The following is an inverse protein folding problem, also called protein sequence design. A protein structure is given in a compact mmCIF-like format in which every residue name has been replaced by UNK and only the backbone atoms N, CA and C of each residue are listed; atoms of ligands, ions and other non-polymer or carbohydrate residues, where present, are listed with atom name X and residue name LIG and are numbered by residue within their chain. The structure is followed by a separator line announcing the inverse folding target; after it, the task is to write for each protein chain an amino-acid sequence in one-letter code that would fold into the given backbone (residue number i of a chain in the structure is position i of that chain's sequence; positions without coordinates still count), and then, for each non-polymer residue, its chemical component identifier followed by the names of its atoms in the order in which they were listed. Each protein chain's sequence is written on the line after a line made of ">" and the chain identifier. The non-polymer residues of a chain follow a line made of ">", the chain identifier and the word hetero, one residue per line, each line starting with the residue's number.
data_IF_560439788189
#
_entry.id   IF_560439788189
#
_cell.length_a   1.000
_cell.length_b   1.000
_cell.length_c   1.000
_cell.angle_alpha   90.00
_cell.angle_beta   90.00
_cell.angle_gamma   90.00
#
_symmetry.space_group_name_H-M   'P 1'
#
loop_
_entity.id
_entity.type
_entity.pdbx_description
1 polymer ?
#
# COMPACT_ATOMS: atom_id res chain seq x y z
N UNK A 1 -34.46 100.12 -8.49
CA UNK A 1 -34.75 99.40 -7.79
C UNK A 1 -33.77 98.11 -8.17
N UNK A 2 -33.30 97.64 -6.89
CA UNK A 2 -32.07 97.17 -7.02
C UNK A 2 -32.40 95.86 -7.33
N UNK A 3 -31.76 95.09 -8.22
CA UNK A 3 -31.61 93.11 -8.59
C UNK A 3 -30.56 92.81 -8.63
N UNK A 4 -30.36 91.99 -7.56
CA UNK A 4 -29.11 90.68 -7.18
C UNK A 4 -29.60 90.10 -8.65
N UNK A 5 -28.13 89.89 -8.92
CA UNK A 5 -26.75 89.23 -9.65
C UNK A 5 -26.24 87.46 -8.73
N UNK A 6 -27.20 86.30 -8.76
CA UNK A 6 -26.69 85.55 -8.08
C UNK A 6 -25.65 84.48 -9.19
N UNK A 7 -24.36 84.65 -8.79
CA UNK A 7 -23.56 83.78 -9.47
C UNK A 7 -23.48 81.97 -9.01
N UNK A 8 -23.60 81.32 -9.46
CA UNK A 8 -23.37 79.83 -9.67
C UNK A 8 -22.15 79.75 -9.84
N UNK A 9 -21.29 79.29 -9.07
CA UNK A 9 -19.61 78.27 -8.73
C UNK A 9 -20.55 77.36 -9.01
N UNK A 10 -19.73 76.68 -10.65
CA UNK A 10 -19.82 75.04 -10.35
C UNK A 10 -18.16 74.57 -9.90
N UNK A 11 -18.41 73.39 -9.10
CA UNK A 11 -17.61 72.60 -8.41
C UNK A 11 -17.19 71.80 -9.36
N UNK A 12 -16.54 71.41 -10.37
CA UNK A 12 -15.86 70.13 -10.96
C UNK A 12 -15.29 69.16 -10.16
N UNK A 13 -16.15 67.99 -9.26
CA UNK A 13 -15.22 67.23 -8.97
C UNK A 13 -14.10 66.09 -9.32
N UNK A 14 -13.40 66.06 -9.29
CA UNK A 14 -12.17 65.00 -9.97
C UNK A 14 -12.49 63.72 -9.36
N UNK A 15 -12.94 62.54 -9.94
CA UNK A 15 -13.26 61.20 -9.78
C UNK A 15 -12.21 60.64 -9.42
N UNK A 16 -11.02 60.80 -8.61
CA UNK A 16 -9.74 59.55 -8.16
C UNK A 16 -10.56 58.10 -8.63
N UNK A 17 -10.87 57.35 -9.55
CA UNK A 17 -10.63 56.23 -9.93
C UNK A 17 -9.42 55.45 -9.31
N UNK A 18 -9.87 54.58 -8.01
CA UNK A 18 -8.99 53.74 -7.15
C UNK A 18 -8.93 52.95 -8.21
N UNK A 19 -7.99 52.36 -8.51
CA UNK A 19 -7.60 50.99 -9.75
C UNK A 19 -8.46 50.02 -8.47
N UNK A 20 -9.04 49.10 -9.45
CA UNK A 20 -9.65 47.78 -9.00
C UNK A 20 -8.84 47.03 -8.91
N UNK A 21 -8.16 46.51 -7.78
CA UNK A 21 -7.33 45.46 -7.46
C UNK A 21 -8.07 44.03 -8.29
N UNK A 22 -7.93 43.69 -8.93
CA UNK A 22 -8.96 42.05 -9.59
C UNK A 22 -7.70 41.30 -9.08
N UNK A 23 -8.25 40.87 -7.84
CA UNK A 23 -7.66 39.77 -7.16
C UNK A 23 -8.48 38.53 -8.04
N UNK A 24 -7.47 38.04 -8.88
CA UNK A 24 -7.48 37.25 -9.90
C UNK A 24 -7.74 36.02 -8.27
N UNK A 25 -9.09 35.56 -8.83
CA UNK A 25 -9.39 33.99 -7.64
C UNK A 25 -8.08 32.79 -8.31
N UNK A 26 -7.23 32.86 -7.84
CA UNK A 26 -6.17 32.03 -8.33
C UNK A 26 -6.87 30.60 -8.42
N UNK A 27 -6.71 29.98 -9.68
CA UNK A 27 -7.43 29.13 -10.33
C UNK A 27 -5.99 27.72 -9.83
N UNK A 28 -6.61 26.23 -9.14
CA UNK A 28 -6.03 25.74 -8.85
C UNK A 28 -5.09 25.40 -10.21
N UNK A 29 -4.07 24.95 -10.02
CA UNK A 29 -2.75 24.53 -10.62
C UNK A 29 -3.17 23.56 -11.92
N UNK A 30 -3.16 24.29 -13.47
CA UNK A 30 -3.08 23.32 -14.14
C UNK A 30 -2.30 22.65 -14.75
N UNK A 31 -2.63 21.30 -15.32
CA UNK A 31 -2.00 20.08 -15.51
C UNK A 31 -0.93 20.16 -16.38
N UNK A 32 -0.54 21.38 -17.88
CA UNK A 32 0.59 22.11 -17.49
C UNK A 32 1.35 22.08 -16.80
N UNK A 33 1.36 23.19 -15.81
CA UNK A 33 2.33 23.63 -14.81
C UNK A 33 2.74 21.89 -14.01
N UNK A 34 1.74 21.06 -13.46
CA UNK A 34 1.96 20.25 -12.95
C UNK A 34 3.01 18.95 -13.95
N UNK A 35 2.67 18.90 -15.22
CA UNK A 35 3.56 18.26 -16.21
C UNK A 35 5.05 18.69 -16.13
N UNK A 36 4.93 19.94 -16.27
CA UNK A 36 6.37 20.95 -15.63
C UNK A 36 6.94 20.44 -14.81
N UNK A 37 6.54 20.74 -13.43
CA UNK A 37 7.07 20.76 -12.39
C UNK A 37 7.35 19.00 -11.74
N UNK A 38 6.82 17.97 -12.30
CA UNK A 38 7.34 16.64 -12.67
C UNK A 38 8.12 16.51 -13.28
N UNK A 39 7.84 16.81 -14.58
CA UNK A 39 9.45 16.89 -15.03
C UNK A 39 10.39 17.30 -14.52
N UNK A 40 10.34 18.78 -14.18
CA UNK A 40 11.62 19.21 -13.73
C UNK A 40 12.40 18.81 -12.55
N UNK A 41 11.37 17.73 -11.44
CA UNK A 41 11.89 17.26 -10.37
C UNK A 41 12.43 15.61 -10.48
N UNK A 42 12.08 15.18 -11.78
CA UNK A 42 12.66 13.44 -12.03
C UNK A 42 14.53 13.32 -11.83
N UNK A 43 14.84 14.34 -12.11
CA UNK A 43 16.48 14.04 -11.46
C UNK A 43 16.72 13.58 -10.24
N UNK A 44 16.06 14.76 -9.39
CA UNK A 44 16.25 14.74 -7.97
C UNK A 44 15.09 13.21 -7.48
N UNK A 45 14.47 12.93 -8.36
CA UNK A 45 13.46 11.70 -7.71
C UNK A 45 14.72 10.41 -8.25
N UNK A 46 14.85 10.50 -9.50
CA UNK A 46 16.12 9.54 -9.55
C UNK A 46 17.26 9.18 -8.51
N UNK A 47 17.98 10.46 -8.04
CA UNK A 47 18.82 10.20 -7.32
C UNK A 47 18.24 9.81 -5.98
N UNK A 48 17.39 10.16 -5.20
CA UNK A 48 17.09 10.36 -4.15
C UNK A 48 16.33 8.26 -3.96
N UNK A 49 15.84 7.51 -5.17
CA UNK A 49 15.74 6.47 -5.83
C UNK A 49 16.70 5.57 -5.32
N UNK A 50 17.81 6.13 -6.58
CA UNK A 50 19.40 5.20 -6.46
C UNK A 50 19.82 5.29 -5.06
N UNK A 51 20.09 6.22 -4.35
CA UNK A 51 20.42 6.70 -2.65
C UNK A 51 19.77 5.74 -1.61
N UNK A 52 18.44 5.63 -1.71
CA UNK A 52 17.94 4.37 -1.31
C UNK A 52 18.10 3.00 -1.40
N UNK A 53 18.20 3.05 -2.61
CA UNK A 53 18.64 1.69 -3.22
C UNK A 53 20.13 1.02 -3.20
N UNK A 54 20.79 2.25 -2.85
CA UNK A 54 22.04 1.79 -2.31
C UNK A 54 22.14 1.17 -0.91
N UNK A 55 21.78 1.81 -0.08
CA UNK A 55 21.38 1.58 1.14
C UNK A 55 20.04 1.61 1.80
N UNK A 56 19.54 0.45 1.38
CA UNK A 56 18.59 -0.48 1.88
C UNK A 56 18.28 -1.27 3.60
N UNK A 57 17.10 -0.45 4.27
CA UNK A 57 17.38 -1.08 5.63
C UNK A 57 15.55 -1.99 5.85
N UNK A 58 15.84 -2.76 6.82
CA UNK A 58 14.98 -3.61 6.97
C UNK A 58 13.49 -3.44 7.71
N UNK A 59 12.41 -3.78 7.95
CA UNK A 59 11.35 -2.74 8.47
C UNK A 59 11.40 -2.92 9.77
N UNK A 60 10.89 -1.65 10.24
CA UNK A 60 11.36 -0.94 11.33
C UNK A 60 12.72 -0.97 11.88
N UNK A 61 13.89 -1.03 11.04
CA UNK A 61 15.25 -0.37 11.01
C UNK A 61 15.11 1.06 9.86
N UNK A 62 14.17 1.34 9.59
CA UNK A 62 14.14 2.37 8.45
C UNK A 62 14.86 3.60 8.77
N UNK A 63 15.81 3.80 9.61
CA UNK A 63 16.42 5.29 10.58
C UNK A 63 17.30 6.19 9.86
N UNK A 64 18.07 5.46 8.47
CA UNK A 64 18.80 6.58 7.46
C UNK A 64 17.51 7.34 6.52
N UNK A 65 16.97 6.23 6.28
CA UNK A 65 15.47 6.75 4.92
C UNK A 65 14.31 7.18 5.76
N UNK A 66 14.46 6.93 6.88
CA UNK A 66 13.46 8.23 7.86
C UNK A 66 13.99 9.62 8.12
N UNK A 67 15.21 9.47 8.05
CA UNK A 67 16.03 10.92 8.44
C UNK A 67 16.39 11.40 7.07
N UNK A 68 16.40 11.00 6.18
CA UNK A 68 16.52 11.61 4.84
C UNK A 68 15.10 12.21 4.32
N UNK A 69 13.70 11.08 4.52
CA UNK A 69 12.48 11.64 4.29
C UNK A 69 11.91 13.03 4.91
N UNK A 70 12.60 13.00 6.53
CA UNK A 70 12.11 14.00 7.11
C UNK A 70 13.18 15.26 6.84
N UNK A 71 14.23 15.53 6.66
CA UNK A 71 14.97 16.30 6.27
C UNK A 71 14.35 17.28 5.06
N UNK A 72 13.62 16.56 4.06
CA UNK A 72 13.67 17.01 2.62
C UNK A 72 12.40 17.92 3.01
N UNK A 73 11.36 16.96 3.38
CA UNK A 73 10.43 17.40 3.72
C UNK A 73 10.08 18.58 4.51
N UNK A 74 11.00 18.74 5.47
CA UNK A 74 11.13 20.16 6.44
C UNK A 74 11.78 21.61 5.63
N UNK A 75 12.62 21.04 4.63
CA UNK A 75 13.27 21.80 3.69
C UNK A 75 12.16 22.33 2.50
N UNK A 76 11.45 21.75 2.56
CA UNK A 76 10.48 21.81 1.65
C UNK A 76 9.09 22.71 2.35
N UNK A 77 9.23 22.78 3.83
CA UNK A 77 8.02 24.08 4.12
C UNK A 77 6.85 22.75 4.93
N UNK A 78 7.03 21.38 5.13
CA UNK A 78 5.99 20.59 5.71
C UNK A 78 5.96 20.58 6.38
N UNK A 79 5.06 20.25 7.98
CA UNK A 79 5.00 20.24 9.07
C UNK A 79 5.52 18.68 9.34
N UNK A 80 6.34 18.27 10.18
CA UNK A 80 6.80 16.96 10.00
C UNK A 80 6.89 16.55 11.35
N UNK A 81 5.92 15.12 11.34
CA UNK A 81 6.15 13.97 12.83
C UNK A 81 7.24 13.25 12.22
N UNK A 82 7.93 12.63 13.00
CA UNK A 82 8.83 11.67 13.15
C UNK A 82 8.15 10.84 14.06
N UNK A 83 8.81 9.19 13.53
CA UNK A 83 8.64 8.34 14.38
C UNK A 83 7.01 8.17 14.82
N UNK A 84 6.38 7.93 13.94
CA UNK A 84 4.85 7.71 13.75
C UNK A 84 5.45 6.03 13.18
N UNK A 85 4.59 5.03 14.12
CA UNK A 85 4.73 3.74 13.99
C UNK A 85 6.10 3.38 13.86
N UNK A 86 7.03 3.75 14.83
CA UNK A 86 8.50 3.33 14.71
C UNK A 86 9.34 4.41 14.43
N UNK A 87 9.59 4.03 12.81
CA UNK A 87 10.63 4.79 11.80
C UNK A 87 9.90 5.80 11.00
N UNK A 88 8.54 5.43 10.52
CA UNK A 88 7.25 6.11 10.00
C UNK A 88 7.31 7.78 10.30
N UNK A 89 7.47 8.30 9.25
CA UNK A 89 7.16 9.84 8.77
C UNK A 89 5.94 10.58 8.10
N UNK A 90 5.53 11.66 9.24
CA UNK A 90 3.86 11.78 8.10
C UNK A 90 4.31 13.87 7.77
N UNK A 91 4.36 13.87 6.41
CA UNK A 91 4.54 15.55 5.99
C UNK A 91 3.11 16.11 6.23
N UNK A 92 2.88 16.61 6.58
CA UNK A 92 1.69 17.94 6.33
C UNK A 92 2.02 18.92 5.86
N UNK A 93 1.00 19.62 4.94
CA UNK A 93 1.15 20.62 3.91
C UNK A 93 -0.09 21.29 3.58
N UNK A 94 -0.48 22.53 4.72
CA UNK A 94 -1.80 23.43 4.86
C UNK A 94 -1.50 24.06 3.27
N UNK A 95 -2.63 23.98 1.91
CA UNK A 95 -2.72 24.65 1.23
C UNK A 95 -2.95 26.27 1.44
N UNK A 96 -3.07 27.32 0.54
CA UNK A 96 -3.62 28.39 0.81
C UNK A 96 -4.71 28.80 0.87
N UNK A 97 -5.70 27.87 0.28
CA UNK A 97 -7.11 27.74 1.16
C UNK A 97 -7.62 26.93 2.00
N UNK A 98 -8.72 27.05 3.02
CA UNK A 98 -9.08 25.86 3.49
C UNK A 98 -10.20 24.53 2.48
N UNK A 99 -10.27 23.38 3.03
CA UNK A 99 -10.82 22.40 2.25
C UNK A 99 -10.62 20.94 3.16
N UNK A 100 -10.73 20.26 2.05
CA UNK A 100 -10.81 18.47 2.44
C UNK A 100 -8.92 17.99 2.84
N UNK A 101 -8.88 17.06 3.49
CA UNK A 101 -7.59 16.27 3.48
C UNK A 101 -7.27 14.72 2.92
N UNK A 102 -6.27 14.80 2.22
CA UNK A 102 -5.99 13.76 1.64
C UNK A 102 -4.79 13.60 1.82
N UNK A 103 -4.34 12.03 2.19
CA UNK A 103 -3.22 10.98 2.34
C UNK A 103 -2.80 10.44 0.84
N UNK A 104 -1.49 10.86 0.63
CA UNK A 104 -0.84 9.91 0.22
C UNK A 104 0.31 8.92 0.82
N UNK A 105 0.82 7.36 0.98
CA UNK A 105 1.30 6.63 0.98
C UNK A 105 2.36 6.08 -0.04
N UNK A 106 3.38 6.17 0.87
CA UNK A 106 4.74 5.17 -0.11
C UNK A 106 5.04 4.55 1.16
N UNK A 107 5.19 3.14 0.98
CA UNK A 107 6.13 2.58 2.21
C UNK A 107 7.48 2.61 2.12
N UNK A 108 9.13 2.14 2.96
CA UNK A 108 10.11 2.66 2.89
C UNK A 108 10.64 1.63 3.15
N UNK A 109 10.59 -0.08 3.49
CA UNK A 109 10.89 -1.08 4.16
C UNK A 109 11.75 -1.65 3.24
N UNK A 110 13.03 -2.62 2.92
CA UNK A 110 13.37 -3.47 1.95
C UNK A 110 13.26 -4.66 2.80
N UNK A 111 13.72 -5.74 2.17
CA UNK A 111 13.79 -7.26 2.22
C UNK A 111 15.20 -7.63 2.09
N UNK A 112 15.23 -8.86 2.91
CA UNK A 112 16.01 -10.06 3.14
C UNK A 112 16.44 -10.91 2.10
N UNK A 113 16.66 -9.86 1.03
CA UNK A 113 17.09 -10.83 -0.44
C UNK A 113 18.87 -9.76 -0.98
N UNK A 114 19.47 -11.26 -1.26
CA UNK A 114 20.36 -10.86 -2.12
C UNK A 114 20.66 -10.21 -3.23
N UNK A 115 20.25 -8.94 -3.56
CA UNK A 115 20.56 -7.84 -5.02
C UNK A 115 21.66 -8.94 -5.83
N UNK A 116 20.73 -9.31 -7.10
CA UNK A 116 21.80 -9.72 -8.55
C UNK A 116 20.57 -8.81 -9.78
N UNK A 117 21.11 -7.97 -9.17
CA UNK A 117 20.48 -6.92 -10.51
C UNK A 117 21.35 -5.87 -11.95
N UNK A 118 22.82 -6.49 -10.97
CA UNK A 118 24.32 -5.73 -11.78
C UNK A 118 23.96 -4.09 -11.72
N UNK A 119 23.20 -3.23 -11.18
CA UNK A 119 23.17 -2.09 -11.16
C UNK A 119 24.54 -1.47 -10.01
N UNK A 120 24.59 -0.34 -11.15
CA UNK A 120 25.63 0.43 -10.51
C UNK A 120 25.66 0.77 -8.63
N UNK A 121 24.29 1.00 -8.57
CA UNK A 121 24.06 1.37 -7.40
C UNK A 121 23.45 -0.15 -6.18
N UNK A 122 23.51 -1.37 -7.01
CA UNK A 122 23.04 -2.25 -5.95
C UNK A 122 23.44 -2.29 -4.76
N UNK A 123 22.54 -3.04 -4.08
CA UNK A 123 23.21 -2.56 -2.49
C UNK A 123 24.08 -4.08 -2.53
N UNK A 124 24.75 -3.37 -1.20
CA UNK A 124 25.69 -4.73 -0.62
C UNK A 124 25.84 -4.25 1.01
N UNK A 125 24.51 -4.12 1.23
CA UNK A 125 24.28 -3.85 3.06
C UNK A 125 23.96 -5.55 3.10
N UNK A 126 24.19 -5.32 4.74
CA UNK A 126 23.81 -6.58 5.25
C UNK A 126 23.24 -6.49 6.54
N UNK A 127 22.43 -6.71 7.14
CA UNK A 127 21.49 -6.39 8.74
C UNK A 127 21.38 -7.46 9.16
N UNK A 128 21.02 -7.91 10.48
CA UNK A 128 20.37 -8.67 11.38
C UNK A 128 18.46 -8.53 11.43
N UNK A 129 18.33 -9.90 11.11
CA UNK A 129 16.84 -10.37 10.87
C UNK A 129 16.50 -11.83 11.58
N UNK A 130 16.27 -11.94 12.63
CA UNK A 130 15.90 -12.81 13.06
C UNK A 130 17.20 -13.46 13.76
N UNK A 131 18.19 -12.88 14.16
CA UNK A 131 19.24 -13.02 14.59
C UNK A 131 20.53 -14.11 13.61
N UNK A 132 19.92 -13.82 12.32
CA UNK A 132 21.00 -13.63 11.55
C UNK A 132 21.26 -12.72 10.57
N UNK A 133 22.12 -12.91 10.05
CA UNK A 133 23.11 -11.82 9.20
C UNK A 133 22.08 -11.92 7.83
N UNK A 134 21.72 -11.39 6.98
CA UNK A 134 20.92 -11.20 5.90
C UNK A 134 21.57 -10.43 4.81
N UNK A 135 21.90 -10.46 3.97
CA UNK A 135 21.63 -9.17 2.86
C UNK A 135 20.30 -8.73 2.39
N UNK A 136 20.40 -7.42 2.29
CA UNK A 136 19.47 -6.24 2.13
C UNK A 136 19.01 -6.03 0.79
N UNK A 137 17.89 -6.06 0.19
CA UNK A 137 17.96 -5.08 -1.17
C UNK A 137 16.31 -4.66 -1.01
N UNK A 138 15.55 -3.35 -1.82
CA UNK A 138 14.56 -2.78 -2.19
C UNK A 138 14.18 -3.89 -2.98
N UNK A 139 13.44 -4.89 -3.06
CA UNK A 139 12.87 -5.67 -3.92
C UNK A 139 11.95 -6.07 -4.09
N UNK A 140 11.22 -5.05 -3.89
CA UNK A 140 9.63 -4.90 -3.90
C UNK A 140 9.20 -3.14 -4.58
N UNK A 141 10.62 -2.91 -4.80
CA UNK A 141 10.61 -1.28 -5.12
C UNK A 141 10.18 -0.03 -4.19
N UNK A 142 10.36 0.15 -3.11
CA UNK A 142 9.99 0.45 -2.07
C UNK A 142 10.52 1.90 -2.32
N UNK A 143 12.03 1.84 -2.87
CA UNK A 143 12.66 2.99 -3.05
C UNK A 143 12.34 3.41 -3.80
N UNK A 144 11.42 3.20 -4.93
CA UNK A 144 10.95 4.11 -5.69
C UNK A 144 9.73 4.79 -5.07
N UNK A 145 8.79 4.12 -4.52
CA UNK A 145 7.53 4.87 -4.16
C UNK A 145 7.94 5.74 -3.13
N UNK A 146 8.98 5.89 -2.10
CA UNK A 146 9.74 7.05 -1.44
C UNK A 146 10.09 8.23 -2.05
N UNK A 147 10.60 7.75 -3.37
CA UNK A 147 11.79 8.82 -4.35
C UNK A 147 10.80 9.54 -5.33
N UNK A 148 9.23 8.86 -5.39
CA UNK A 148 8.31 9.39 -5.66
C UNK A 148 7.51 10.28 -5.10
N UNK A 149 7.10 9.47 -3.75
CA UNK A 149 6.77 10.55 -3.00
C UNK A 149 7.04 11.93 -2.60
N UNK A 150 8.69 11.68 -2.61
CA UNK A 150 9.49 13.41 -2.92
C UNK A 150 8.98 14.27 -3.66
N UNK A 151 9.24 13.31 -4.86
CA UNK A 151 9.31 14.23 -5.93
C UNK A 151 7.49 15.16 -5.62
N UNK A 152 6.82 14.35 -5.43
CA UNK A 152 5.53 15.04 -5.43
C UNK A 152 5.58 15.93 -4.23
N UNK A 153 6.14 15.81 -3.18
CA UNK A 153 6.06 16.36 -2.20
C UNK A 153 6.87 18.13 -2.70
N UNK A 154 7.65 17.55 -3.63
CA UNK A 154 8.45 19.08 -3.94
C UNK A 154 7.72 19.57 -5.23
N UNK A 155 6.87 18.93 -5.74
CA UNK A 155 5.82 19.60 -6.95
C UNK A 155 4.35 20.32 -5.64
N UNK A 156 3.84 19.99 -4.85
CA UNK A 156 3.07 20.63 -3.89
C UNK A 156 3.46 21.60 -3.30
N UNK A 157 4.39 21.63 -2.42
CA UNK A 157 5.19 22.83 -1.91
C UNK A 157 5.24 23.85 -3.11
N UNK A 158 5.89 23.53 -4.23
CA UNK A 158 6.28 24.91 -4.97
C UNK A 158 5.03 25.21 -5.55
N UNK A 159 3.41 24.67 -5.30
CA UNK A 159 2.01 25.47 -5.56
C UNK A 159 0.86 25.34 -4.36
N UNK A 160 1.43 25.01 -3.13
CA UNK A 160 0.92 25.34 -2.02
C UNK A 160 0.14 26.75 -1.62
N UNK A 161 0.16 27.38 -2.63
CA UNK A 161 -0.61 28.97 -2.57
C UNK A 161 -1.77 28.38 -2.85
N UNK A 162 -1.70 27.84 -4.14
CA UNK A 162 -3.25 27.29 -5.40
C UNK A 162 -3.71 26.50 -4.86
N UNK A 163 -3.30 24.99 -3.62
CA UNK A 163 -3.98 23.84 -3.58
C UNK A 163 -4.91 24.68 -2.09
N UNK A 164 -5.91 24.09 -2.36
CA UNK A 164 -7.69 24.38 -1.44
C UNK A 164 -7.18 22.52 -0.58
N UNK A 165 -7.55 23.25 0.79
CA UNK A 165 -7.63 21.67 1.84
C UNK A 165 -5.92 21.61 2.40
N UNK A 166 -5.81 20.12 2.94
CA UNK A 166 -4.44 19.92 3.07
C UNK A 166 -4.06 18.62 2.75
N UNK A 167 -2.62 18.41 2.01
CA UNK A 167 -2.56 17.26 1.49
C UNK A 167 -1.11 16.26 2.86
N UNK A 168 -1.37 15.66 3.02
CA UNK A 168 -0.78 14.56 3.94
C UNK A 168 0.08 13.29 3.41
N UNK A 169 0.99 13.42 3.91
CA UNK A 169 2.16 12.59 3.05
C UNK A 169 2.74 11.77 3.88
N UNK A 170 1.89 10.17 4.13
CA UNK A 170 2.74 9.23 4.99
C UNK A 170 3.81 8.24 4.05
N UNK A 171 4.85 8.37 4.63
CA UNK A 171 5.87 7.32 4.69
C UNK A 171 6.00 6.09 5.58
N UNK A 172 5.54 5.22 5.06
CA UNK A 172 5.24 3.74 6.37
C UNK A 172 6.18 2.34 6.28
N UNK A 173 7.01 2.91 7.51
CA UNK A 173 7.57 1.85 8.04
C UNK A 173 7.00 0.16 7.71
N UNK A 174 7.75 -1.03 7.23
CA UNK A 174 7.52 -2.30 7.65
C UNK A 174 5.97 -2.57 7.28
N UNK A 175 6.09 -2.51 6.11
CA UNK A 175 4.97 -2.90 4.92
C UNK A 175 4.69 -4.37 4.89
N UNK A 176 6.40 -5.07 4.73
CA UNK A 176 6.64 -6.55 4.34
C UNK A 176 6.47 -7.21 5.83
N UNK A 177 6.18 -6.65 6.69
CA UNK A 177 6.05 -7.11 8.03
C UNK A 177 7.68 -7.06 8.70
N UNK A 178 7.17 -6.61 10.42
CA UNK A 178 8.43 -6.65 11.04
C UNK A 178 8.93 -7.79 11.36
N UNK A 179 9.93 -7.80 12.53
CA UNK A 179 10.55 -9.11 12.77
C UNK A 179 9.60 -9.80 14.01
N UNK A 180 9.77 -11.19 13.97
CA UNK A 180 9.03 -11.78 14.48
C UNK A 180 8.89 -11.06 16.40
N UNK A 181 7.31 -10.80 16.77
CA UNK A 181 6.94 -10.27 18.27
C UNK A 181 7.15 -9.06 17.98
N UNK A 182 7.20 -8.16 16.92
CA UNK A 182 7.33 -6.83 17.01
C UNK A 182 6.49 -6.40 16.21
N UNK A 183 5.71 -5.33 17.07
CA UNK A 183 4.84 -4.53 15.75
C UNK A 183 4.88 -3.65 14.98
N UNK A 184 4.39 -3.25 13.59
CA UNK A 184 4.72 -2.41 12.46
C UNK A 184 3.53 -2.19 11.58
N UNK A 185 4.18 -1.51 10.59
CA UNK A 185 3.39 -1.72 9.43
C UNK A 185 2.15 -0.43 9.34
N UNK A 186 0.95 -0.46 8.85
CA UNK A 186 0.19 0.29 8.62
C UNK A 186 -1.24 0.28 9.86
N UNK A 187 -0.91 -1.00 10.47
CA UNK A 187 -1.55 -0.73 11.82
C UNK A 187 -0.98 -0.37 12.93
N UNK A 188 0.42 0.14 12.97
CA UNK A 188 1.33 1.10 13.94
C UNK A 188 1.09 2.62 13.22
N UNK A 189 1.17 2.71 12.14
CA UNK A 189 0.91 3.87 11.99
C UNK A 189 -0.54 4.72 12.07
N UNK A 190 -1.66 3.77 12.29
CA UNK A 190 -2.94 4.31 12.32
C UNK A 190 -3.11 4.07 13.73
N UNK A 191 -2.74 3.54 14.63
CA UNK A 191 -2.85 3.71 16.13
C UNK A 191 -1.71 4.96 16.72
N UNK A 192 -0.73 4.98 15.82
CA UNK A 192 0.12 6.32 16.37
C UNK A 192 -0.70 7.75 15.58
N UNK A 193 -1.78 7.84 14.92
CA UNK A 193 -2.47 8.89 14.49
C UNK A 193 -2.27 9.30 13.37
N UNK A 194 -1.26 7.92 12.47
CA UNK A 194 -1.46 8.84 10.71
C UNK A 194 -2.16 9.58 9.96
N UNK A 195 -3.88 9.05 10.78
CA UNK A 195 -5.24 9.48 9.48
C UNK A 195 -5.85 10.38 10.21
N UNK A 196 -5.56 11.12 11.75
CA UNK A 196 -6.34 11.66 12.55
C UNK A 196 -5.86 12.99 12.92
N UNK A 197 -4.58 13.19 12.58
CA UNK A 197 -3.46 14.68 12.98
C UNK A 197 -3.51 14.83 11.37
N UNK A 198 -3.59 15.82 10.62
CA UNK A 198 -5.11 16.48 11.00
C UNK A 198 -6.06 14.95 10.58
N UNK A 199 -7.36 14.66 10.25
CA UNK A 199 -8.20 13.95 10.43
C UNK A 199 -8.83 13.80 8.41
N UNK A 200 -7.89 12.28 7.85
CA UNK A 200 -7.77 12.05 6.38
C UNK A 200 -9.47 11.66 6.18
N UNK A 201 -9.51 12.79 4.80
CA UNK A 201 -10.61 12.25 4.32
C UNK A 201 -10.87 11.11 3.36
N UNK A 202 -10.07 11.06 2.60
CA UNK A 202 -9.18 9.83 1.52
C UNK A 202 -7.95 9.51 1.46
N UNK A 203 -7.42 8.48 1.30
CA UNK A 203 -6.06 7.91 0.89
C UNK A 203 -5.93 7.16 -0.39
N UNK A 204 -4.80 8.10 -0.65
CA UNK A 204 -4.17 7.07 -2.29
C UNK A 204 -2.70 6.66 -2.07
N UNK A 205 -2.93 5.03 -2.59
CA UNK A 205 -1.02 4.61 -2.64
C UNK A 205 -0.76 4.25 -4.20
N UNK A 206 0.81 4.46 -4.83
CA UNK A 206 0.86 4.11 -5.62
C UNK A 206 1.99 2.67 -5.49
N UNK A 207 1.98 1.53 -6.04
CA UNK A 207 3.22 0.68 -6.24
C UNK A 207 3.36 0.46 -7.28
N UNK A 208 4.84 0.37 -7.62
CA UNK A 208 5.17 -0.11 -8.98
C UNK A 208 5.48 -1.99 -8.69
N UNK A 209 5.26 -2.29 -10.45
CA UNK A 209 5.34 -3.73 -10.77
C UNK A 209 5.86 -3.52 -12.42
N UNK A 210 5.85 -5.46 -12.05
CA UNK A 210 6.64 -5.54 -13.89
C UNK A 210 6.16 -5.02 -14.71
N UNK A 211 4.74 -4.33 -14.90
CA UNK A 211 4.00 -4.49 -16.05
C UNK A 211 3.99 -3.68 -17.05
N UNK A 212 3.53 -2.90 -18.13
CA UNK A 212 3.97 -2.35 -18.99
C UNK A 212 4.25 -1.07 -18.67
N UNK A 213 5.51 -0.26 -18.86
CA UNK A 213 6.13 1.13 -18.81
C UNK A 213 4.97 1.95 -18.84
N UNK A 214 4.77 3.01 -17.31
CA UNK A 214 3.47 3.94 -17.38
C UNK A 214 2.18 3.74 -17.49
N UNK A 215 1.72 2.09 -17.53
CA UNK A 215 0.40 1.58 -17.30
C UNK A 215 0.40 2.20 -15.85
N UNK A 216 -1.06 2.35 -15.64
CA UNK A 216 -1.49 2.74 -14.40
C UNK A 216 -2.42 1.81 -14.06
N UNK A 217 -2.47 0.87 -13.61
CA UNK A 217 -3.72 0.19 -13.37
C UNK A 217 -4.39 0.14 -12.00
N UNK A 218 -5.41 -0.57 -11.98
CA UNK A 218 -6.36 -0.62 -10.55
C UNK A 218 -7.37 -1.30 -10.94
N UNK A 219 -8.33 -1.84 -10.14
CA UNK A 219 -9.88 -2.34 -10.30
C UNK A 219 -11.10 -1.54 -8.59
N UNK A 220 -12.19 -1.24 -9.38
CA UNK A 220 -13.21 -1.43 -7.91
C UNK A 220 -13.12 -2.77 -7.32
N UNK A 221 -13.44 -2.28 -5.72
CA UNK A 221 -13.18 -3.16 -4.68
C UNK A 221 -12.20 -4.19 -4.59
N UNK A 222 -11.79 -5.44 -4.29
CA UNK A 222 -11.18 -6.08 -3.43
C UNK A 222 -9.90 -5.74 -5.27
N UNK A 223 -8.61 -5.62 -4.92
CA UNK A 223 -7.69 -5.74 -5.90
C UNK A 223 -6.65 -6.56 -5.55
N UNK A 224 -6.24 -6.30 -4.10
CA UNK A 224 -4.59 -7.34 -3.55
C UNK A 224 -5.66 -8.43 -3.09
N UNK A 225 -5.60 -9.33 -2.62
CA UNK A 225 -6.13 -10.58 -1.96
C UNK A 225 -5.68 -10.25 -0.03
N UNK A 226 -6.82 -10.92 0.53
CA UNK A 226 -6.11 -10.82 2.09
C UNK A 226 -4.99 -11.71 2.57
N UNK A 227 -4.13 -11.42 3.26
CA UNK A 227 -3.16 -12.53 3.55
C UNK A 227 -3.57 -12.90 5.01
N UNK A 228 -4.27 -14.13 5.15
CA UNK A 228 -4.78 -14.95 6.10
C UNK A 228 -3.46 -16.30 6.48
N UNK A 229 -2.94 -16.09 7.75
CA UNK A 229 -2.21 -17.49 8.42
C UNK A 229 -3.15 -18.30 8.72
N UNK A 230 -3.23 -19.66 8.98
CA UNK A 230 -4.04 -20.88 8.95
C UNK A 230 -3.31 -21.66 9.82
N UNK A 231 -2.89 -21.69 10.65
CA UNK A 231 -3.10 -22.90 11.98
C UNK A 231 -3.90 -24.06 12.41
N UNK A 232 -3.85 -25.21 11.71
CA UNK A 232 -4.41 -26.36 12.62
C UNK A 232 -4.36 -27.27 13.23
N UNK A 233 -4.46 -27.22 14.43
CA UNK A 233 -4.06 -28.04 15.78
C UNK A 233 -4.82 -29.88 16.22
N UNK A 234 -4.54 -30.82 16.18
CA UNK A 234 -5.03 -31.60 16.18
C UNK A 234 -4.35 -32.46 17.25
N UNK A 235 -5.77 -32.38 18.25
CA UNK A 235 -5.00 -33.70 20.07
C UNK A 235 -5.97 -34.65 20.23
N UNK A 236 -5.38 -35.92 19.92
CA UNK A 236 -5.71 -37.55 20.07
C UNK A 236 -4.85 -38.16 21.03
N UNK A 237 -5.18 -39.50 20.62
CA UNK A 237 -4.30 -40.01 22.04
C UNK A 237 -3.66 -41.23 20.96
N UNK A 238 -1.96 -41.35 21.30
CA UNK A 238 -0.84 -42.05 20.85
C UNK A 238 -1.58 -43.06 20.53
N UNK A 239 -0.88 -44.09 20.15
CA UNK A 239 -0.72 -45.59 19.76
C UNK A 239 0.81 -45.95 18.89
N UNK A 240 0.61 -47.37 19.17
CA UNK A 240 1.93 -48.42 18.77
C UNK A 240 1.52 -48.10 16.63
N UNK A 241 1.95 -47.93 15.89
CA UNK A 241 1.86 -48.25 14.48
C UNK A 241 1.11 -49.36 14.06
N UNK A 242 1.33 -50.51 14.61
CA UNK A 242 0.97 -51.68 14.59
C UNK A 242 -0.52 -51.98 14.86
N UNK A 243 -1.00 -50.94 15.57
CA UNK A 243 -2.28 -50.94 16.66
C UNK A 243 -3.06 -49.58 16.15
N UNK A 244 -3.17 -49.43 15.24
CA UNK A 244 -3.93 -47.55 15.02
C UNK A 244 -5.47 -47.71 15.78
N UNK A 245 -6.26 -48.49 15.85
CA UNK A 245 -7.72 -48.70 16.18
C UNK A 245 -7.46 -48.20 17.74
N UNK A 246 -5.81 -48.58 18.28
CA UNK A 246 -6.41 -48.44 19.89
C UNK A 246 -5.52 -46.96 20.62
N UNK A 247 -6.00 -46.05 19.44
CA UNK A 247 -5.60 -44.50 19.00
C UNK A 247 -6.51 -43.80 18.29
N UNK A 248 -5.20 -42.74 18.18
CA UNK A 248 -6.19 -41.71 16.76
C UNK A 248 -4.98 -41.34 15.63
N UNK A 249 -5.76 -42.08 14.84
CA UNK A 249 -4.71 -42.67 13.47
C UNK A 249 -4.56 -40.88 13.01
N UNK A 250 -3.92 -40.01 13.32
CA UNK A 250 -3.21 -38.52 12.98
C UNK A 250 -3.24 -38.59 11.61
N UNK A 251 -2.64 -39.60 10.89
CA UNK A 251 -1.96 -39.34 9.21
C UNK A 251 -3.65 -39.39 8.29
N UNK A 252 -4.60 -40.37 9.12
CA UNK A 252 -5.39 -40.48 8.42
C UNK A 252 -6.15 -38.86 9.08
N UNK A 253 -6.40 -38.16 9.70
CA UNK A 253 -6.98 -36.98 10.00
C UNK A 253 -6.08 -36.39 9.03
N UNK A 254 -5.13 -36.15 9.38
CA UNK A 254 -4.25 -35.14 8.48
C UNK A 254 -4.82 -35.14 6.83
N UNK A 255 -4.93 -36.40 6.41
CA UNK A 255 -5.46 -36.89 5.13
C UNK A 255 -6.91 -35.99 4.45
N UNK A 256 -7.67 -36.32 5.45
CA UNK A 256 -9.24 -35.76 5.37
C UNK A 256 -9.00 -34.40 5.41
N UNK A 257 -8.33 -33.96 6.33
CA UNK A 257 -8.21 -32.17 6.77
C UNK A 257 -7.76 -31.57 5.16
N UNK A 258 -6.78 -32.50 4.78
CA UNK A 258 -6.21 -31.32 3.31
C UNK A 258 -7.25 -31.77 2.21
N UNK A 259 -8.00 -32.83 2.16
CA UNK A 259 -8.92 -32.74 1.18
C UNK A 259 -10.12 -32.06 0.96
N UNK A 260 -10.45 -32.07 2.54
CA UNK A 260 -11.41 -30.79 2.66
C UNK A 260 -11.38 -29.65 2.41
N UNK A 261 -9.97 -28.59 2.78
CA UNK A 261 -9.35 -27.99 2.73
C UNK A 261 -9.69 -27.59 1.10
N UNK A 262 -9.38 -28.51 -0.11
CA UNK A 262 -9.41 -28.18 -1.24
C UNK A 262 -10.76 -28.59 -1.69
N UNK A 263 -11.54 -29.22 -1.36
CA UNK A 263 -13.31 -29.05 -1.37
C UNK A 263 -13.90 -27.80 -1.08
N UNK A 264 -13.42 -27.60 0.45
CA UNK A 264 -13.94 -25.89 0.52
C UNK A 264 -14.26 -25.30 -0.61
N UNK A 265 -12.91 -24.97 -1.23
CA UNK A 265 -12.31 -23.90 -1.79
C UNK A 265 -12.76 -23.70 -3.20
N UNK A 266 -13.40 -25.30 -3.32
CA UNK A 266 -13.29 -25.32 -4.97
C UNK A 266 -14.44 -25.68 -4.74
N UNK A 267 -15.61 -25.73 -3.80
CA UNK A 267 -16.95 -26.79 -4.50
C UNK A 267 -18.29 -26.34 -3.40
N UNK A 268 -17.61 -25.62 -2.49
CA UNK A 268 -18.41 -24.89 -1.19
C UNK A 268 -18.65 -22.88 -1.70
N UNK A 269 -17.70 -23.01 -2.61
CA UNK A 269 -17.85 -21.44 -2.55
C UNK A 269 -17.87 -21.27 -4.07
N UNK A 270 -18.58 -19.87 -4.39
CA UNK A 270 -18.95 -19.37 -5.84
C UNK A 270 -17.68 -18.96 -6.24
N UNK A 271 -16.57 -19.45 -6.94
CA UNK A 271 -15.80 -19.30 -8.01
C UNK A 271 -15.42 -18.46 -8.55
N UNK A 272 -16.97 -18.15 -9.78
CA UNK A 272 -17.22 -17.21 -10.60
C UNK A 272 -17.47 -15.60 -9.85
N UNK A 273 -17.92 -15.52 -8.61
CA UNK A 273 -18.16 -14.63 -8.32
C UNK A 273 -16.73 -14.00 -7.15
N UNK A 274 -15.95 -14.83 -6.80
CA UNK A 274 -15.04 -13.95 -5.88
C UNK A 274 -13.97 -15.51 -5.97
N UNK A 275 -12.53 -15.56 -6.84
CA UNK A 275 -11.46 -16.59 -6.75
C UNK A 275 -11.36 -16.17 -5.09
N UNK A 276 -10.48 -17.87 -4.21
CA UNK A 276 -9.65 -17.44 -3.16
C UNK A 276 -8.81 -18.70 -2.95
N UNK A 277 -7.96 -18.80 -2.52
CA UNK A 277 -7.11 -19.96 -2.24
C UNK A 277 -7.00 -20.45 -0.48
N UNK A 278 -7.00 -21.26 -0.65
CA UNK A 278 -6.39 -22.38 0.75
C UNK A 278 -5.77 -23.37 0.75
N UNK A 279 -4.56 -23.28 1.42
CA UNK A 279 -3.51 -24.01 1.05
C UNK A 279 -2.89 -24.41 2.67
N UNK A 280 -2.79 -25.59 2.56
CA UNK A 280 -1.76 -26.78 3.43
C UNK A 280 -0.24 -26.79 3.02
N UNK A 281 0.21 -25.81 4.17
CA UNK A 281 2.36 -26.04 3.29
C UNK A 281 2.64 -26.56 4.08
N UNK A 282 2.31 -27.00 6.03
CA UNK A 282 3.28 -27.48 6.79
C UNK A 282 2.76 -28.25 7.37
N UNK A 283 3.24 -29.32 7.81
CA UNK A 283 2.19 -30.52 8.53
C UNK A 283 3.51 -31.40 9.45
N UNK A 284 3.35 -30.92 10.39
CA UNK A 284 4.24 -31.78 11.60
C UNK A 284 3.62 -32.67 12.54
N UNK A 285 3.86 -34.11 12.19
CA UNK A 285 3.03 -34.80 13.20
C UNK A 285 4.83 -36.45 13.43
N UNK A 286 4.95 -36.45 14.65
CA UNK A 286 5.69 -38.16 14.79
C UNK A 286 6.79 -37.97 14.62
N UNK A 287 7.55 -38.58 15.14
CA UNK A 287 9.29 -38.67 14.69
C UNK A 287 9.53 -40.32 14.52
N UNK A 288 9.07 -41.26 15.09
CA UNK A 288 9.35 -42.69 14.32
C UNK A 288 8.56 -43.27 13.25
N UNK A 289 8.81 -44.16 13.14
CA UNK A 289 7.75 -44.69 11.80
C UNK A 289 6.71 -45.72 12.72
N UNK A 290 6.93 -46.17 13.73
CA UNK A 290 6.24 -47.26 14.76
C UNK A 290 5.56 -46.52 15.56
N UNK A 291 5.44 -45.54 15.92
CA UNK A 291 4.74 -44.57 16.93
C UNK A 291 3.44 -44.22 16.26
N UNK A 292 2.30 -43.70 15.82
CA UNK A 292 1.52 -42.67 15.79
C UNK A 292 0.80 -41.59 16.79
N UNK A 293 1.46 -40.12 16.74
CA UNK A 293 1.70 -39.11 17.48
C UNK A 293 0.64 -38.78 18.08
N UNK A 294 0.57 -38.46 19.19
CA UNK A 294 -1.19 -37.73 19.78
C UNK A 294 -1.29 -36.54 19.53
N UNK A 295 -0.47 -35.74 19.01
CA UNK A 295 -0.30 -34.28 18.36
C UNK A 295 0.04 -34.03 16.77
N UNK A 296 -0.78 -33.33 15.96
CA UNK A 296 -1.23 -32.86 14.51
C UNK A 296 -0.99 -31.37 14.70
N UNK A 297 0.11 -30.48 13.83
CA UNK A 297 0.05 -29.40 13.45
C UNK A 297 0.47 -29.00 12.19
N UNK A 298 -0.70 -28.47 11.72
CA UNK A 298 -0.59 -28.04 10.59
C UNK A 298 -0.96 -26.43 10.08
N UNK A 299 0.21 -26.31 8.79
CA UNK A 299 0.21 -24.96 9.00
C UNK A 299 -0.25 -24.57 7.31
N UNK A 300 -0.86 -23.34 7.04
CA UNK A 300 -0.89 -22.80 5.66
C UNK A 300 -1.33 -21.26 5.46
N UNK A 301 -2.17 -21.08 4.52
CA UNK A 301 -2.23 -19.77 4.22
C UNK A 301 -4.03 -19.52 3.20
N UNK A 302 -4.70 -18.74 3.53
CA UNK A 302 -6.02 -18.05 2.60
C UNK A 302 -5.86 -17.48 2.22
N UNK A 303 -6.28 -16.74 1.27
CA UNK A 303 -6.40 -15.63 0.12
C UNK A 303 -7.50 -15.61 0.00
N UNK A 304 -8.02 -14.27 -0.41
CA UNK A 304 -9.86 -13.92 -0.93
C UNK A 304 -9.51 -12.48 -1.14
N UNK A 305 -10.22 -12.56 -1.96
CA UNK A 305 -10.82 -10.49 -2.67
C UNK A 305 -11.95 -10.02 -2.11
N UNK A 306 -12.43 -10.55 -1.35
CA UNK A 306 -13.52 -10.20 -0.25
C UNK A 306 -13.69 -10.29 1.27
N UNK A 307 -13.83 -9.21 1.81
CA UNK A 307 -14.32 -9.74 2.67
C UNK A 307 -15.18 -10.38 3.46
N UNK A 308 -16.92 -10.48 3.15
CA UNK A 308 -17.97 -11.78 3.20
C UNK A 308 -17.29 -12.83 2.86
N UNK A 309 -16.51 -12.82 1.50
CA UNK A 309 -15.54 -14.60 1.42
C UNK A 309 -14.64 -14.87 2.02
N UNK A 310 -14.24 -14.28 2.92
CA UNK A 310 -12.96 -14.44 3.60
C UNK A 310 -13.69 -14.99 5.02
N UNK A 311 -14.71 -14.17 5.79
CA UNK A 311 -15.48 -14.85 6.55
C UNK A 311 -16.12 -16.16 6.49
N UNK A 312 -16.88 -16.33 5.85
CA UNK A 312 -17.47 -17.44 5.03
C UNK A 312 -16.31 -18.54 5.07
N UNK A 313 -15.45 -18.09 4.24
CA UNK A 313 -14.24 -19.46 4.14
C UNK A 313 -13.29 -19.70 5.47
N UNK A 314 -13.09 -18.41 6.89
CA UNK A 314 -12.87 -18.99 8.29
C UNK A 314 -13.73 -19.75 8.73
N UNK A 315 -15.58 -19.64 8.65
CA UNK A 315 -16.26 -20.06 9.71
C UNK A 315 -16.58 -21.57 8.77
N UNK A 316 -16.18 -21.78 7.56
CA UNK A 316 -16.35 -23.27 6.71
C UNK A 316 -15.37 -23.98 7.05
N UNK A 317 -13.69 -23.41 7.59
CA UNK A 317 -12.79 -24.29 7.42
C UNK A 317 -12.96 -24.45 9.01
N UNK A 318 -13.19 -23.55 9.77
CA UNK A 318 -13.38 -24.15 11.06
C UNK A 318 -14.48 -24.82 12.01
N UNK A 319 -15.48 -24.88 10.93
CA UNK A 319 -16.73 -25.85 11.06
C UNK A 319 -16.00 -27.77 10.81
N UNK A 320 -15.62 -27.63 9.43
CA UNK A 320 -15.23 -28.59 8.72
C UNK A 320 -13.87 -29.44 9.43
N UNK A 321 -12.98 -28.25 10.25
CA UNK A 321 -11.76 -29.16 10.94
C UNK A 321 -12.40 -29.63 12.25
N UNK A 322 -13.35 -29.05 13.03
CA UNK A 322 -13.81 -29.15 14.11
C UNK A 322 -14.42 -31.03 14.09
N UNK A 323 -15.08 -30.92 13.00
CA UNK A 323 -15.89 -32.47 12.79
C UNK A 323 -15.20 -33.54 12.21
N UNK A 324 -14.69 -33.02 11.52
CA UNK A 324 -13.11 -34.18 11.18
C UNK A 324 -12.81 -34.79 12.20
N UNK A 325 -12.27 -33.52 13.19
CA UNK A 325 -12.00 -34.07 15.11
C UNK A 325 -12.57 -35.04 15.63
N UNK A 326 -14.16 -34.79 15.30
CA UNK A 326 -15.02 -35.56 16.10
C UNK A 326 -15.11 -36.77 15.35
N UNK A 327 -15.12 -36.79 14.12
CA UNK A 327 -15.07 -38.23 13.63
C UNK A 327 -14.06 -39.44 13.87
N UNK A 328 -13.45 -38.67 14.50
CA UNK A 328 -11.87 -39.31 14.92
C UNK A 328 -11.90 -39.83 16.36
N UNK A 329 -12.23 -38.89 17.30
CA UNK A 329 -12.13 -39.28 18.36
C UNK A 329 -11.33 -38.17 19.13
N UNK A 330 -10.73 -37.00 17.97
CA UNK A 330 -10.28 -36.30 18.28
C UNK A 330 -10.55 -34.77 18.41
N UNK A 331 -9.87 -33.89 19.38
CA UNK A 331 -9.80 -32.52 19.20
C UNK A 331 -8.85 -31.66 18.03
N UNK A 332 -9.80 -30.80 17.40
CA UNK A 332 -9.24 -30.39 16.52
C UNK A 332 -9.42 -28.82 16.22
N UNK A 333 -8.70 -28.25 15.97
CA UNK A 333 -8.84 -26.50 16.26
C UNK A 333 -8.47 -25.93 14.73
N UNK A 334 -8.84 -24.93 14.15
CA UNK A 334 -8.59 -24.11 13.12
C UNK A 334 -8.43 -22.80 13.44
N UNK A 335 -7.45 -21.77 13.54
CA UNK A 335 -7.16 -20.35 14.24
C UNK A 335 -6.80 -20.03 13.09
N UNK A 336 -6.51 -18.78 12.81
CA UNK A 336 -6.87 -17.41 11.73
C UNK A 336 -5.75 -16.79 12.49
N UNK A 337 -4.66 -16.14 11.97
CA UNK A 337 -3.38 -14.99 12.70
C UNK A 337 -3.18 -13.82 11.20
N UNK A 338 -2.99 -12.76 11.81
CA UNK A 338 -2.07 -12.24 11.29
C UNK A 338 -2.83 -11.81 9.90
N UNK A 339 -4.14 -11.19 9.80
CA UNK A 339 -4.65 -10.79 8.81
C UNK A 339 -4.26 -9.41 8.02
N UNK A 340 -3.89 -9.45 6.99
CA UNK A 340 -3.92 -8.51 6.34
C UNK A 340 -5.69 -8.80 5.25
N UNK A 341 -6.41 -7.50 5.76
CA UNK A 341 -7.84 -7.35 5.16
C UNK A 341 -7.13 -7.40 3.47
N UNK A 342 -8.55 -7.44 2.74
CA UNK A 342 -8.68 -7.31 1.46
C UNK A 342 -8.06 -5.57 1.20
N UNK A 343 -6.91 -5.25 0.45
CA UNK A 343 -6.94 -4.37 -0.20
C UNK A 343 -8.24 -3.87 -0.95
N UNK A 344 -9.23 -2.70 -0.34
CA UNK A 344 -10.15 -2.77 -1.26
C UNK A 344 -10.21 -1.22 -1.38
N UNK A 345 -10.51 -1.09 -3.21
CA UNK A 345 -10.48 0.06 -3.57
C UNK A 345 -12.08 0.56 -3.63
N UNK A 346 -12.11 1.90 -3.27
CA UNK A 346 -13.79 2.36 -2.94
C UNK A 346 -14.43 2.75 -3.93
N UNK A 347 -15.58 1.76 -4.57
CA UNK A 347 -15.81 1.87 -5.92
C UNK A 347 -16.19 3.22 -6.42
N UNK A 348 -16.91 4.08 -5.49
CA UNK A 348 -16.95 5.75 -6.15
C UNK A 348 -15.83 6.50 -6.01
N UNK A 349 -15.24 6.12 -5.36
CA UNK A 349 -13.55 7.07 -5.28
C UNK A 349 -12.56 6.23 -7.03
N UNK A 350 -13.21 5.03 -7.16
CA UNK A 350 -12.38 4.17 -8.29
C UNK A 350 -12.80 4.69 -9.40
N UNK A 351 -13.73 5.08 -9.67
CA UNK A 351 -14.73 5.82 -10.69
C UNK A 351 -14.35 7.13 -11.30
N UNK A 352 -13.91 7.91 -10.24
CA UNK A 352 -13.74 9.11 -9.94
C UNK A 352 -12.31 9.59 -9.89
N UNK A 353 -11.15 8.80 -9.88
CA UNK A 353 -9.78 8.84 -10.29
C UNK A 353 -9.16 8.69 -11.14
N UNK A 354 -10.16 8.11 -12.21
CA UNK A 354 -9.93 7.48 -13.75
C UNK A 354 -9.54 9.01 -14.15
N UNK A 355 -9.94 9.69 -14.20
CA UNK A 355 -10.21 11.07 -14.89
C UNK A 355 -8.36 11.48 -14.26
N UNK A 356 -8.24 11.27 -13.50
CA UNK A 356 -7.00 11.80 -12.23
C UNK A 356 -5.68 11.44 -13.39
N UNK A 357 -5.65 9.67 -13.51
CA UNK A 357 -4.57 9.23 -13.69
C UNK A 357 -4.45 9.51 -15.32
N UNK A 358 -5.71 9.44 -16.04
CA UNK A 358 -5.61 9.91 -17.32
C UNK A 358 -4.69 11.64 -17.55
N UNK A 359 -4.65 12.44 -17.10
CA UNK A 359 -3.85 12.98 -16.88
C UNK A 359 -2.69 13.17 -16.37
N UNK A 360 -2.16 11.84 -15.77
CA UNK A 360 -0.56 11.52 -15.27
C UNK A 360 -0.03 10.85 -16.43
N UNK A 361 -0.88 9.60 -17.01
CA UNK A 361 -1.03 8.81 -18.28
C UNK A 361 -1.60 8.32 -19.35
N UNK A 362 -2.12 9.53 -20.23
CA UNK A 362 -2.80 9.56 -21.56
C UNK A 362 -3.07 8.23 -22.13
N UNK A 363 -4.18 7.48 -22.24
CA UNK A 363 -3.87 6.72 -22.85
C UNK A 363 -3.58 5.13 -22.14
N UNK A 364 -2.70 5.21 -20.75
CA UNK A 364 -2.12 4.26 -20.18
C UNK A 364 -3.04 3.88 -18.73
N UNK A 365 -4.52 3.74 -18.65
CA UNK A 365 -5.01 3.71 -17.58
C UNK A 365 -6.07 2.76 -17.95
N UNK A 366 -5.83 1.49 -17.05
CA UNK A 366 -6.80 0.31 -16.96
C UNK A 366 -7.30 0.30 -15.93
N UNK A 367 -8.42 0.57 -15.61
CA UNK A 367 -9.72 -0.26 -14.19
C UNK A 367 -10.45 -0.83 -14.19
N UNK A 368 -10.34 -2.04 -15.08
CA UNK A 368 -10.28 -3.03 -14.47
C UNK A 368 -9.07 -4.13 -14.47
N UNK A 369 -8.05 -3.68 -13.89
CA UNK A 369 -6.81 -4.41 -13.50
C UNK A 369 -7.12 -6.08 -12.98
N UNK A 370 -6.46 -6.92 -13.46
CA UNK A 370 -6.45 -8.21 -13.12
C UNK A 370 -5.92 -8.32 -11.21
N UNK A 371 -7.13 -9.56 -11.04
CA UNK A 371 -6.47 -9.43 -9.22
C UNK A 371 -4.97 -9.78 -8.76
N UNK A 372 -4.77 -9.45 -7.74
CA UNK A 372 -3.39 -9.57 -7.93
C UNK A 372 -3.24 -10.89 -6.14
N UNK A 373 -2.80 -11.60 -6.14
CA UNK A 373 -2.78 -12.90 -5.12
C UNK A 373 -2.04 -12.47 -4.22
N UNK A 374 -1.20 -11.84 -4.00
CA UNK A 374 0.20 -10.66 -3.32
C UNK A 374 -1.38 -10.01 -2.65
N UNK A 375 -0.68 -9.93 -0.82
CA UNK A 375 -1.49 -8.75 0.26
C UNK A 375 -0.17 -7.22 0.99
N UNK A 376 -1.42 -6.43 0.98
CA UNK A 376 -0.60 -5.01 1.19
C UNK A 376 -1.47 -4.53 2.49
N UNK A 377 -0.37 -4.02 2.94
CA UNK A 377 -1.43 -3.32 4.19
C UNK A 377 -1.53 -2.60 4.17
N UNK A 378 -1.71 -1.52 2.67
CA UNK A 378 -2.07 -0.49 2.99
C UNK A 378 -4.01 -0.84 3.37
N UNK A 379 -4.43 -2.09 2.77
CA UNK A 379 -6.01 -2.05 3.02
C UNK A 379 -6.32 -2.06 4.57
N UNK A 380 -5.54 -1.51 5.61
CA UNK A 380 -6.06 -1.20 6.59
C UNK A 380 -6.29 0.00 6.99
N UNK A 381 -5.47 1.10 5.73
CA UNK A 381 -6.24 2.55 5.50
C UNK A 381 -7.47 2.59 5.19
N UNK A 382 -7.69 1.77 4.07
CA UNK A 382 -8.54 1.37 3.48
C UNK A 382 -9.90 1.21 4.17
N UNK A 383 -9.50 0.39 5.46
CA UNK A 383 -10.76 0.14 6.43
C UNK A 383 -10.94 0.95 7.10
N UNK A 384 -10.46 2.67 6.82
CA UNK A 384 -10.14 3.59 7.72
C UNK A 384 -10.83 4.66 6.99
N UNK A 385 -10.89 4.62 5.90
CA UNK A 385 -10.99 6.24 5.13
C UNK A 385 -11.16 5.51 3.80
N UNK A 386 -12.28 6.13 2.90
CA UNK A 386 -12.07 5.85 1.24
C UNK A 386 -10.76 5.76 0.34
N UNK A 387 -10.74 5.05 -0.07
CA UNK A 387 -9.10 4.51 -0.92
C UNK A 387 -8.88 3.95 -2.00
N UNK A 388 -7.75 4.65 -2.32
CA UNK A 388 -8.05 3.79 -3.93
C UNK A 388 -6.20 3.11 -3.80
N UNK A 389 -5.67 1.93 -3.94
CA UNK A 389 -4.18 1.82 -4.48
C UNK A 389 -4.55 1.38 -6.28
N UNK A 390 -3.48 2.05 -6.55
CA UNK A 390 -3.16 1.72 -7.87
C UNK A 390 -1.66 1.22 -8.45
N UNK A 391 -1.25 0.71 -9.51
CA UNK A 391 -0.18 -0.10 -9.91
C UNK A 391 0.27 0.58 -11.07
N UNK A 392 1.43 1.16 -11.05
CA UNK A 392 2.42 1.63 -11.97
C UNK A 392 3.02 0.69 -12.25
N UNK A 393 3.14 0.54 -14.00
CA UNK A 393 3.60 -0.47 -14.36
C UNK A 393 5.12 -0.14 -14.62
N UNK A 394 6.35 -0.59 -14.10
CA UNK A 394 7.74 0.11 -14.36
C UNK A 394 9.02 -1.04 -14.66
N UNK A 395 7.95 -1.78 -15.65
CA UNK A 395 8.80 -2.86 -16.58
C UNK A 395 10.13 -2.28 -17.99
N UNK A 396 11.46 -2.47 -17.52
CA UNK A 396 12.18 -2.08 -18.75
C UNK A 396 11.81 -2.36 -19.65
N UNK A 397 11.87 -1.15 -20.53
CA UNK A 397 12.32 -1.28 -22.32
C UNK A 397 13.29 -2.49 -23.13
N UNK A 398 12.22 -3.69 -24.02
CA UNK A 398 12.71 -4.33 -24.35
C UNK A 398 13.03 -5.84 -23.57
N UNK A 399 12.58 -5.80 -22.38
CA UNK A 399 12.42 -6.81 -21.22
C UNK A 399 10.75 -7.18 -21.62
N UNK A 400 10.82 -8.60 -22.03
CA UNK A 400 9.42 -9.15 -22.40
C UNK A 400 8.65 -9.51 -21.17
N UNK A 401 7.29 -9.38 -20.97
CA UNK A 401 6.56 -9.79 -19.84
C UNK A 401 6.42 -10.90 -19.43
N UNK A 402 6.53 -11.90 -20.01
CA UNK A 402 7.28 -13.22 -19.47
C UNK A 402 8.32 -13.83 -18.90
N UNK A 403 9.14 -12.61 -18.97
CA UNK A 403 10.38 -12.88 -17.91
C UNK A 403 10.79 -12.04 -17.36
N UNK A 404 9.91 -10.44 -17.64
CA UNK A 404 10.12 -9.79 -16.42
C UNK A 404 10.40 -10.30 -14.87
N UNK A 405 11.12 -9.76 -14.33
CA UNK A 405 11.57 -9.79 -12.96
C UNK A 405 10.35 -8.93 -11.90
N UNK A 406 9.82 -10.49 -11.30
CA UNK A 406 8.60 -10.55 -10.54
C UNK A 406 9.00 -8.91 -9.25
N UNK A 407 7.66 -8.52 -8.40
CA UNK A 407 8.76 -8.07 -7.36
C UNK A 407 8.93 -9.14 -6.37
N UNK A 408 9.85 -8.98 -5.31
CA UNK A 408 10.60 -9.90 -4.46
C UNK A 408 11.96 -11.16 -4.98
N UNK A 409 12.17 -10.77 -6.62
CA UNK A 409 13.70 -11.41 -7.16
C UNK A 409 13.92 -10.32 -6.96
N UNK A 410 15.17 -11.46 -6.36
CA UNK A 410 16.79 -10.60 -6.50
C UNK A 410 17.14 -9.74 -7.85
N UNK A 411 16.45 -9.86 -9.06
CA UNK A 411 16.87 -9.27 -10.34
C UNK A 411 15.21 -8.31 -10.54
N UNK A 412 14.64 -7.68 -9.56
CA UNK A 412 13.50 -6.62 -9.90
C UNK A 412 14.00 -5.67 -9.34
N UNK A 413 13.80 -4.87 -10.74
CA UNK A 413 14.15 -3.26 -11.10
C UNK A 413 13.15 -2.96 -11.87
N UNK A 414 13.34 -1.59 -11.99
CA UNK A 414 12.04 -0.73 -12.54
C UNK A 414 12.39 0.28 -13.50
N UNK A 415 12.10 0.63 -14.57
CA UNK A 415 12.10 1.81 -15.47
C UNK A 415 12.13 2.82 -14.73
N UNK A 416 13.68 3.67 -14.96
CA UNK A 416 13.59 4.94 -14.02
C UNK A 416 12.64 6.28 -14.56
N UNK A 417 12.04 5.93 -16.33
CA UNK A 417 11.38 6.87 -17.02
C UNK A 417 10.01 6.82 -16.40
N UNK A 418 9.34 5.92 -15.65
CA UNK A 418 8.01 6.22 -14.82
C UNK A 418 7.91 6.84 -13.78
N UNK A 419 8.58 7.29 -13.14
CA UNK A 419 8.95 7.96 -12.23
C UNK A 419 8.25 9.51 -12.36
N UNK A 420 8.44 9.93 -13.41
CA UNK A 420 7.31 11.44 -13.52
C UNK A 420 5.50 10.90 -13.86
N UNK A 421 5.78 9.76 -14.27
CA UNK A 421 3.99 9.61 -14.18
C UNK A 421 3.72 9.42 -12.94
N UNK A 422 4.55 8.51 -12.03
CA UNK A 422 3.76 8.32 -10.79
C UNK A 422 3.91 9.45 -9.98
N UNK A 423 5.18 10.59 -10.06
CA UNK A 423 4.52 11.82 -9.22
C UNK A 423 3.57 12.82 -9.74
N UNK A 424 3.25 12.40 -11.12
CA UNK A 424 2.26 12.80 -11.95
C UNK A 424 0.75 12.84 -11.36
N UNK A 425 0.64 11.36 -11.59
CA UNK A 425 -0.45 10.26 -10.73
C UNK A 425 -1.08 11.12 -9.01
N UNK A 426 0.22 10.90 -8.17
CA UNK A 426 0.03 11.37 -7.23
C UNK A 426 -0.19 12.81 -7.09
N UNK A 427 0.25 13.60 -7.58
CA UNK A 427 0.03 15.41 -7.69
C UNK A 427 -1.32 15.31 -7.99
N UNK A 428 -1.91 14.45 -9.37
CA UNK A 428 -3.14 14.55 -9.69
C UNK A 428 -4.45 13.95 -8.92
N UNK A 429 -4.06 13.17 -8.23
CA UNK A 429 -5.03 12.14 -7.48
C UNK A 429 -5.25 13.31 -6.15
N UNK A 430 -4.36 13.89 -5.32
CA UNK A 430 -4.41 14.81 -4.40
C UNK A 430 -5.33 15.95 -4.66
N UNK A 431 -4.69 16.85 -5.60
CA UNK A 431 -5.26 18.18 -6.22
C UNK A 431 -6.64 18.11 -6.66
N UNK A 432 -7.43 16.71 -7.44
CA UNK A 432 -8.18 16.94 -8.15
C UNK A 432 -9.27 16.89 -7.33
N UNK A 433 -8.80 15.87 -5.81
CA UNK A 433 -9.20 15.28 -4.75
C UNK A 433 -9.89 16.53 -3.92
N UNK A 434 -8.85 17.47 -3.75
CA UNK A 434 -9.17 18.35 -2.61
C UNK A 434 -9.86 19.47 -3.36
N UNK A 435 -10.01 19.64 -4.55
CA UNK A 435 -11.62 20.26 -6.07
C UNK A 435 -13.12 19.53 -5.55
N UNK A 436 -12.77 18.54 -5.48
CA UNK A 436 -13.84 17.69 -5.39
C UNK A 436 -15.03 18.28 -4.59
N UNK A 437 -16.25 18.40 -4.94
CA UNK A 437 -17.69 19.11 -4.34
C UNK A 437 -18.00 17.73 -3.58
#
# INVERSE_FOLDING_TARGET
>A
MFGRVSTLALVAGLAVGAPALNSRAEAAPSQAQVAAAAKAVQPKVIAWRRDIHEHPELGNQEVRTSALIAKELKALGFEVRENVGKTGVVGILKGGKPGKVVALRADMDALPVEEKTGLLFASKVKATWEGRTVPVMHACGHDTHVAMLLGTATVLAGMKKDIKGTVVLIFQPAEEGPQAGEEGGAKLMIRDGALDQPKVDAIFGVHVGPADAHLLNYRPEGFYASSDRLTITVKGKQTHGARPWAGVDMASVAADIIQAMNQIAARQVDVGASPSVVTIAVINMGMRQNIIPEDLVMGGTMRTFSTARRDDLIARVQKTVAAIGDRYGAKAEAVFTQPYPVTYNNPDLSKWVKASLEKASPGKVDDNAALVTGAEDFSLYAEKVPAVFVQLGGRKAGVPAATAPANHSPFFDVDEAVFETGVKAEVFMALDYLERK
#
